data_IF_087898104525
#
_entry.id   IF_087898104525
#
_cell.length_a   1.000
_cell.length_b   1.000
_cell.length_c   1.000
_cell.angle_alpha   90.00
_cell.angle_beta   90.00
_cell.angle_gamma   90.00
#
_symmetry.space_group_name_H-M   'P 1'
#
loop_
_entity.id
_entity.type
_entity.pdbx_description
1 polymer ?
#
# COMPACT_ATOMS: atom_id res chain seq x y z
N UNK A 1 -15.75 -2.76 -4.85
CA UNK A 1 -14.29 -2.34 -4.16
C UNK A 1 -14.22 -1.40 -4.15
N UNK A 2 -13.58 -0.91 -2.96
CA UNK A 2 -13.09 0.78 -3.09
C UNK A 2 -12.04 0.68 -3.61
N UNK A 3 -11.40 1.89 -3.09
CA UNK A 3 -9.67 1.98 -3.59
C UNK A 3 -8.74 1.37 -2.98
N UNK A 4 -8.70 1.09 -1.74
CA UNK A 4 -8.09 0.31 -1.08
C UNK A 4 -7.80 -1.37 -1.87
N UNK A 5 -9.24 -1.99 -1.61
CA UNK A 5 -9.15 -3.54 -2.60
C UNK A 5 -8.65 -3.08 -4.01
N UNK A 6 -9.18 -2.08 -4.79
CA UNK A 6 -8.10 -1.73 -6.00
C UNK A 6 -6.42 -1.61 -5.94
N UNK A 7 -6.16 -0.92 -4.87
CA UNK A 7 -4.73 -0.73 -4.65
C UNK A 7 -3.94 -2.12 -4.01
N UNK A 8 -4.54 -3.24 -3.33
CA UNK A 8 -4.61 -4.27 -2.92
C UNK A 8 -4.31 -5.45 -4.23
N UNK A 9 -4.87 -5.38 -4.80
CA UNK A 9 -5.08 -6.01 -5.87
C UNK A 9 -3.98 -5.97 -6.91
N UNK A 10 -4.11 -4.66 -7.51
CA UNK A 10 -3.08 -4.15 -8.04
C UNK A 10 -1.45 -4.46 -7.25
N UNK A 11 -1.38 -4.22 -6.32
CA UNK A 11 0.17 -4.37 -5.48
C UNK A 11 0.25 -5.65 -5.58
N UNK A 12 -0.89 -6.62 -5.53
CA UNK A 12 -0.22 -7.80 -5.80
C UNK A 12 0.34 -8.73 -6.91
N UNK A 13 -0.71 -8.15 -8.30
CA UNK A 13 -0.25 -8.40 -9.93
C UNK A 13 1.11 -7.95 -10.01
N UNK A 14 1.54 -6.54 -9.34
CA UNK A 14 2.56 -5.62 -9.66
C UNK A 14 3.85 -6.64 -8.88
N UNK A 15 3.41 -7.08 -7.76
CA UNK A 15 4.70 -8.00 -7.56
C UNK A 15 4.58 -9.72 -7.69
N UNK A 16 3.78 -10.23 -8.04
CA UNK A 16 4.03 -11.46 -9.18
C UNK A 16 4.61 -11.28 -10.36
N UNK A 17 4.49 -10.28 -11.02
CA UNK A 17 4.79 -10.13 -12.50
C UNK A 17 6.08 -9.51 -12.14
N UNK A 18 6.73 -8.34 -11.43
CA UNK A 18 7.74 -7.64 -11.77
C UNK A 18 9.01 -7.87 -10.25
N UNK A 19 8.59 -8.47 -9.09
CA UNK A 19 9.16 -8.66 -7.98
C UNK A 19 8.82 -9.95 -6.85
N UNK A 20 9.08 -11.16 -7.70
CA UNK A 20 8.10 -12.61 -7.29
C UNK A 20 8.83 -13.17 -5.58
N UNK A 21 10.13 -12.49 -5.69
CA UNK A 21 11.12 -12.58 -4.27
C UNK A 21 10.04 -11.88 -3.00
N UNK A 22 9.48 -10.74 -3.21
CA UNK A 22 8.57 -9.92 -2.00
C UNK A 22 6.99 -10.76 -1.93
N UNK A 23 6.86 -11.69 -2.57
CA UNK A 23 5.43 -13.00 -2.39
C UNK A 23 6.41 -13.48 -1.01
N UNK A 24 7.26 -13.44 -0.77
CA UNK A 24 8.25 -14.34 0.77
C UNK A 24 9.07 -14.00 1.32
N UNK A 25 9.18 -12.64 1.12
CA UNK A 25 10.46 -11.88 1.67
C UNK A 25 9.81 -10.54 2.12
N UNK A 26 10.34 -9.87 3.34
CA UNK A 26 9.85 -8.26 3.76
C UNK A 26 10.25 -7.54 2.46
N UNK A 27 9.94 -6.65 2.33
CA UNK A 27 9.94 -5.04 2.12
C UNK A 27 9.75 -4.03 2.50
N UNK A 28 10.80 -3.14 2.86
CA UNK A 28 10.63 -1.99 3.16
C UNK A 28 9.30 -0.87 2.59
N UNK A 29 8.94 0.06 3.12
CA UNK A 29 7.56 0.62 2.55
C UNK A 29 8.37 1.52 1.85
N UNK A 30 9.62 2.09 1.81
CA UNK A 30 9.65 2.96 0.90
C UNK A 30 10.09 1.98 -0.51
N UNK A 31 10.80 0.91 -0.78
CA UNK A 31 10.02 0.51 -1.53
C UNK A 31 8.87 0.38 -2.26
N UNK A 32 7.55 0.42 -1.34
CA UNK A 32 6.46 0.22 -2.27
C UNK A 32 5.99 1.52 -2.68
N UNK A 33 6.61 2.87 -2.34
CA UNK A 33 5.62 4.10 -3.31
C UNK A 33 7.51 4.16 -4.44
N UNK A 34 8.78 3.88 -4.19
CA UNK A 34 9.76 4.29 -5.11
C UNK A 34 9.39 3.19 -6.21
N UNK A 35 9.23 1.81 -6.09
CA UNK A 35 9.44 0.43 -7.02
C UNK A 35 7.97 0.13 -7.23
N UNK A 36 7.53 -0.57 -6.68
CA UNK A 36 6.80 -0.87 -6.57
C UNK A 36 4.89 -0.63 -7.32
N UNK A 37 4.81 0.47 -6.47
CA UNK A 37 3.39 1.21 -6.79
C UNK A 37 3.67 2.46 -6.86
N UNK A 38 4.90 3.23 -7.60
CA UNK A 38 5.06 4.90 -7.91
C UNK A 38 3.71 5.58 -8.53
N UNK A 39 3.06 6.42 -7.57
CA UNK A 39 1.75 7.13 -7.47
C UNK A 39 1.63 7.39 -9.58
N UNK A 40 2.73 8.20 -10.15
CA UNK A 40 2.72 8.88 -11.10
C UNK A 40 2.63 7.72 -12.21
N UNK A 41 2.94 6.45 -12.03
CA UNK A 41 2.86 5.29 -13.19
C UNK A 41 1.31 4.65 -12.73
N UNK A 42 1.19 4.61 -11.73
CA UNK A 42 -0.32 3.93 -11.51
C UNK A 42 -1.53 4.51 -11.42
N UNK A 43 -1.04 5.71 -11.14
CA UNK A 43 -2.39 6.79 -10.56
C UNK A 43 -4.07 6.34 -11.28
N UNK A 44 -3.86 5.98 -12.48
CA UNK A 44 -5.20 5.21 -13.26
C UNK A 44 -5.77 3.99 -13.00
N UNK A 45 -4.93 3.02 -12.47
CA UNK A 45 -4.79 1.92 -12.82
C UNK A 45 -5.64 1.34 -10.86
N UNK A 46 -4.94 2.69 -10.24
CA UNK A 46 -5.55 2.47 -8.88
C UNK A 46 -7.25 3.65 -8.99
N UNK A 47 -7.11 4.49 -9.56
CA UNK A 47 -8.23 5.25 -9.79
C UNK A 47 -8.53 6.27 -8.71
N UNK A 48 -7.05 6.72 -8.21
CA UNK A 48 -7.25 7.80 -7.46
C UNK A 48 -7.02 9.51 -8.11
N UNK A 49 -7.28 10.32 -7.41
CA UNK A 49 -7.74 11.67 -8.22
C UNK A 49 -6.28 12.38 -8.14
N UNK A 50 -5.90 12.34 -6.64
CA UNK A 50 -5.15 12.86 -6.14
C UNK A 50 -3.70 12.24 -5.44
N UNK A 51 -2.63 12.62 -5.29
CA UNK A 51 -1.35 12.33 -4.64
C UNK A 51 -2.20 12.21 -3.14
N UNK A 52 -3.00 12.96 -2.46
CA UNK A 52 -3.37 12.72 -1.07
C UNK A 52 -4.23 11.55 -0.94
N UNK A 53 -4.82 11.12 -1.70
CA UNK A 53 -6.01 9.63 -2.26
C UNK A 53 -5.11 8.64 -2.09
N UNK A 54 -3.65 8.72 -2.59
CA UNK A 54 -3.14 7.51 -2.62
C UNK A 54 -2.24 7.29 -1.48
N UNK A 55 -1.99 8.77 -0.92
CA UNK A 55 -1.16 8.37 0.47
C UNK A 55 -2.18 7.81 1.73
N UNK A 56 -3.35 8.47 1.61
CA UNK A 56 -4.23 7.97 2.30
C UNK A 56 -4.24 6.20 1.95
N UNK A 57 -5.00 6.19 1.15
CA UNK A 57 -4.69 4.48 1.20
C UNK A 57 -3.89 3.54 1.32
N UNK A 58 -2.73 4.15 0.76
CA UNK A 58 -1.19 3.89 1.72
C UNK A 58 -1.17 3.21 3.10
N UNK A 59 -1.57 4.76 3.57
CA UNK A 59 -1.25 4.44 5.04
C UNK A 59 -2.59 3.76 5.83
N UNK A 60 -3.57 3.14 5.10
CA UNK A 60 -4.70 2.56 5.73
C UNK A 60 -4.12 1.34 5.20
N UNK A 61 -3.33 0.96 3.61
CA UNK A 61 -2.54 0.01 3.38
C UNK A 61 -1.89 -1.00 4.35
N UNK A 62 -1.34 0.14 5.09
CA UNK A 62 0.50 -0.37 6.26
C UNK A 62 -0.65 0.17 6.98
N UNK A 63 -1.44 0.54 7.66
CA UNK A 63 -2.22 0.45 9.02
C UNK A 63 -2.08 -0.85 9.11
N UNK A 64 -2.74 -1.56 8.52
CA UNK A 64 -2.85 -3.37 8.69
C UNK A 64 -4.69 -3.55 7.97
N UNK A 65 -5.41 -2.50 7.35
CA UNK A 65 -6.22 -2.50 7.27
C UNK A 65 -6.93 -3.43 6.37
N UNK A 66 -7.60 -4.00 6.74
CA UNK A 66 -8.41 -5.54 6.35
C UNK A 66 -7.36 -6.73 6.19
N UNK A 67 -5.97 -6.86 7.19
CA UNK A 67 -4.99 -7.67 7.31
C UNK A 67 -4.82 -8.24 5.63
N UNK A 68 -4.47 -7.08 4.77
CA UNK A 68 -4.45 -7.19 3.91
C UNK A 68 -2.77 -7.57 3.34
N UNK A 69 -2.08 -6.75 3.84
CA UNK A 69 -0.64 -6.62 4.95
C UNK A 69 -0.09 -7.23 5.77
N UNK A 70 1.24 -8.10 6.12
CA UNK A 70 1.76 -8.63 7.16
C UNK A 70 2.89 -7.30 7.38
N UNK A 71 1.95 -6.50 8.07
CA UNK A 71 2.83 -5.21 8.54
C UNK A 71 3.92 -5.82 10.06
N UNK A 72 5.27 -4.78 10.67
CA UNK A 72 5.49 -4.92 11.58
C UNK A 72 4.71 -4.26 12.64
N UNK A 73 4.81 -4.95 14.05
CA UNK A 73 3.98 -4.42 15.01
C UNK A 73 3.94 -2.98 15.55
N UNK A 74 4.96 -2.39 15.53
CA UNK A 74 5.40 -1.31 15.93
C UNK A 74 5.21 -0.19 14.75
N UNK A 75 5.02 -0.57 13.55
CA UNK A 75 4.98 0.18 12.63
C UNK A 75 3.58 0.18 12.53
N UNK A 76 2.71 -0.77 12.53
CA UNK A 76 1.14 -0.71 12.26
C UNK A 76 0.20 0.05 13.42
N UNK A 77 1.22 -0.19 14.69
CA UNK A 77 0.54 0.60 15.73
C UNK A 77 0.83 1.92 15.87
N UNK A 78 1.41 2.69 15.45
CA UNK A 78 2.04 4.07 14.92
C UNK A 78 1.28 4.63 13.64
N UNK A 79 1.18 4.21 12.93
CA UNK A 79 0.17 4.44 11.50
C UNK A 79 -1.64 4.40 12.28
N UNK A 80 -1.92 3.02 12.65
CA UNK A 80 -3.20 3.20 13.33
C UNK A 80 -3.51 4.60 13.96
N UNK A 81 -2.31 4.57 14.77
CA UNK A 81 -2.52 5.45 16.19
C UNK A 81 -2.79 7.52 15.40
N UNK A 82 -1.95 7.96 13.77
CA UNK A 82 -1.88 8.56 12.99
C UNK A 82 -3.43 8.39 12.55
N UNK A 83 -4.11 7.55 11.78
CA UNK A 83 -5.06 7.55 11.13
C UNK A 83 -6.25 7.67 12.38
N UNK A 84 -6.23 7.69 13.58
CA UNK A 84 -7.29 8.11 14.37
C UNK A 84 -7.29 9.26 14.73
N UNK A 85 -5.86 10.25 14.23
CA UNK A 85 -5.86 11.22 15.05
C UNK A 85 -6.73 12.30 14.57
N UNK A 86 -7.41 13.34 14.54
CA UNK A 86 -7.86 14.40 13.73
C UNK A 86 -7.55 15.31 13.32
#
# INVERSE_FOLDING_TARGET
MDALDRTFRHLVQTVQSRYPAYLTQPFEAAELYQNILPYRHHRRELGLDTNQDYELVLLQLLSGARDYLVVNAQMRERLARELASP
#
